data_IF_738395154812
#
_entry.id   IF_738395154812
#
_cell.length_a   1.000
_cell.length_b   1.000
_cell.length_c   1.000
_cell.angle_alpha   90.00
_cell.angle_beta   90.00
_cell.angle_gamma   90.00
#
_symmetry.space_group_name_H-M   'P 1'
#
loop_
_entity.id
_entity.type
_entity.pdbx_description
1 polymer ?
#
# COMPACT_ATOMS: atom_id res chain seq x y z
N UNK A 1 -17.99 18.58 25.79
CA UNK A 1 -17.75 19.79 24.72
C UNK A 1 -15.94 18.76 23.82
N UNK A 2 -15.38 18.76 25.04
CA UNK A 2 -13.82 18.54 24.68
C UNK A 2 -13.28 17.81 23.26
N UNK A 3 -14.05 16.40 23.30
CA UNK A 3 -13.75 15.45 22.12
C UNK A 3 -14.33 16.45 20.49
N UNK A 4 -15.12 16.98 20.43
CA UNK A 4 -15.31 17.87 19.46
C UNK A 4 -13.87 18.70 19.03
N UNK A 5 -13.85 19.36 19.64
CA UNK A 5 -12.15 20.32 19.75
C UNK A 5 -11.38 19.58 19.59
N UNK A 6 -10.92 18.39 19.75
CA UNK A 6 -9.64 17.32 19.44
C UNK A 6 -9.95 16.85 18.02
N UNK A 7 -11.40 16.77 17.63
CA UNK A 7 -11.37 16.06 16.66
C UNK A 7 -11.38 17.29 15.08
N UNK A 8 -11.34 18.62 15.96
CA UNK A 8 -11.15 19.84 15.13
C UNK A 8 -9.74 20.26 14.70
N UNK A 9 -8.91 19.84 15.85
CA UNK A 9 -7.24 20.25 15.32
C UNK A 9 -7.20 19.06 15.13
N UNK A 10 -7.21 17.60 15.06
CA UNK A 10 -6.98 16.71 14.08
C UNK A 10 -7.34 17.03 12.57
N UNK A 11 -8.29 17.95 12.13
CA UNK A 11 -8.71 18.35 10.47
C UNK A 11 -8.04 19.74 10.57
N UNK A 12 -7.61 20.54 11.39
CA UNK A 12 -6.81 21.53 11.11
C UNK A 12 -5.77 21.05 10.18
N UNK A 13 -4.97 19.90 10.36
CA UNK A 13 -3.79 18.93 9.90
C UNK A 13 -4.05 18.12 8.45
N UNK A 14 -4.97 17.92 8.03
CA UNK A 14 -5.63 17.06 7.03
C UNK A 14 -5.71 17.38 5.22
N UNK A 15 -5.10 17.39 4.66
CA UNK A 15 -5.23 17.91 3.11
C UNK A 15 -5.84 16.56 2.72
N UNK A 16 -7.30 17.84 1.79
CA UNK A 16 -8.28 16.15 1.58
C UNK A 16 -7.97 15.96 -0.05
N UNK A 17 -6.90 16.28 -0.71
CA UNK A 17 -6.10 16.56 -2.36
C UNK A 17 -5.56 14.85 -1.84
N UNK A 18 -4.75 14.37 -1.11
CA UNK A 18 -4.29 13.16 -0.01
C UNK A 18 -4.91 12.74 0.27
N UNK A 19 -6.17 12.70 1.32
CA UNK A 19 -7.27 12.11 1.33
C UNK A 19 -7.97 11.05 0.51
N UNK A 20 -8.61 12.05 -0.62
CA UNK A 20 -8.93 11.91 -2.08
C UNK A 20 -8.25 10.40 -2.95
N UNK A 21 -7.09 11.14 -3.29
CA UNK A 21 -6.24 9.83 -3.92
C UNK A 21 -6.05 9.00 -3.93
N UNK A 22 -5.83 8.75 -1.89
CA UNK A 22 -5.73 7.80 -1.22
C UNK A 22 -6.72 6.77 -1.05
N UNK A 23 -8.23 7.68 -1.17
CA UNK A 23 -9.43 6.84 -1.37
C UNK A 23 -9.73 6.23 -2.66
N UNK A 24 -8.62 6.99 -3.72
CA UNK A 24 -9.26 6.78 -5.39
C UNK A 24 -8.60 5.00 -5.06
N UNK A 25 -7.05 5.17 -4.78
CA UNK A 25 -6.54 3.78 -4.62
C UNK A 25 -6.78 2.95 -3.99
N UNK A 26 -7.98 3.11 -2.82
CA UNK A 26 -8.24 1.65 -2.25
C UNK A 26 -9.57 1.47 -2.92
N UNK A 27 -10.16 2.00 -3.71
CA UNK A 27 -11.15 1.51 -4.42
C UNK A 27 -10.86 0.83 -5.77
N UNK A 28 -9.34 1.45 -6.40
CA UNK A 28 -8.98 0.13 -7.17
C UNK A 28 -8.25 -0.61 -6.84
N UNK A 29 -7.71 -0.86 -5.32
CA UNK A 29 -7.38 -2.12 -4.98
C UNK A 29 -8.60 -3.14 -4.62
N UNK A 30 -9.67 -2.47 -4.39
CA UNK A 30 -11.07 -3.45 -4.07
C UNK A 30 -11.52 -3.92 -5.37
N UNK A 31 -11.18 -3.22 -6.09
CA UNK A 31 -11.43 -3.80 -7.40
C UNK A 31 -11.05 -4.77 -7.99
N UNK A 32 -9.65 -4.49 -8.38
CA UNK A 32 -8.72 -5.16 -7.85
C UNK A 32 -8.62 -6.78 -8.14
N UNK A 33 -8.71 -6.77 -6.72
CA UNK A 33 -8.84 -7.67 -5.46
C UNK A 33 -10.40 -8.96 -5.89
N UNK A 34 -11.57 -7.78 -6.00
CA UNK A 34 -12.39 -8.82 -6.72
C UNK A 34 -12.14 -9.59 -7.49
N UNK A 35 -11.62 -9.04 -8.60
CA UNK A 35 -11.35 -9.43 -10.14
C UNK A 35 -10.33 -10.66 -9.97
N UNK A 36 -9.78 -10.58 -9.04
CA UNK A 36 -8.40 -11.69 -8.79
C UNK A 36 -9.05 -12.58 -8.52
N UNK A 37 -10.40 -12.58 -6.51
CA UNK A 37 -11.30 -13.42 -6.41
C UNK A 37 -11.62 -14.32 -7.30
N UNK A 38 -12.37 -13.28 -8.33
CA UNK A 38 -13.41 -14.20 -9.15
C UNK A 38 -12.28 -15.40 -10.26
N UNK A 39 -11.01 -14.46 -10.76
CA UNK A 39 -10.26 -15.56 -11.50
C UNK A 39 -9.66 -16.54 -10.71
N UNK A 40 -9.29 -16.72 -9.36
CA UNK A 40 -8.83 -17.56 -8.38
C UNK A 40 -9.97 -18.90 -7.84
N UNK A 41 -11.07 -18.23 -7.89
CA UNK A 41 -12.01 -19.61 -7.46
C UNK A 41 -13.13 -19.76 -8.40
N UNK A 42 -13.22 -19.36 -9.58
CA UNK A 42 -13.71 -19.58 -10.66
C UNK A 42 -13.03 -20.05 -11.78
N UNK A 43 -11.55 -19.36 -11.89
CA UNK A 43 -10.76 -20.24 -13.28
C UNK A 43 -10.76 -19.03 -14.15
N UNK A 44 -9.28 -18.99 -14.52
CA UNK A 44 -8.99 -18.09 -15.34
C UNK A 44 -9.96 -17.72 -17.05
N UNK A 45 -10.12 -18.67 -17.27
CA UNK A 45 -11.18 -18.32 -17.81
C UNK A 45 -12.24 -17.68 -18.38
N UNK A 46 -12.71 -17.00 -16.96
CA UNK A 46 -13.77 -16.01 -17.00
C UNK A 46 -13.32 -14.56 -16.82
N UNK A 47 -11.77 -14.37 -15.88
CA UNK A 47 -10.99 -13.44 -16.01
C UNK A 47 -9.52 -13.95 -15.55
N UNK A 48 -9.23 -13.09 -17.16
CA UNK A 48 -7.54 -13.37 -16.73
C UNK A 48 -7.03 -11.46 -16.20
N UNK A 49 -6.64 -12.06 -14.76
CA UNK A 49 -5.74 -10.70 -14.17
C UNK A 49 -4.38 -10.50 -14.76
N UNK A 50 -3.38 -11.44 -15.42
CA UNK A 50 -2.39 -11.63 -15.72
C UNK A 50 -2.09 -11.11 -16.97
N UNK A 51 -3.03 -10.64 -17.51
CA UNK A 51 -2.70 -9.68 -19.10
C UNK A 51 -3.55 -8.43 -18.89
N UNK A 52 -3.60 -7.70 -20.39
CA UNK A 52 -4.30 -6.42 -20.54
C UNK A 52 -3.53 -5.58 -19.73
N UNK A 53 -5.07 -4.71 -18.96
CA UNK A 53 -4.51 -3.56 -18.27
C UNK A 53 -4.44 -4.00 -16.47
N UNK A 54 -5.03 -5.01 -16.49
CA UNK A 54 -4.86 -5.41 -14.89
C UNK A 54 -3.81 -5.57 -14.02
N UNK A 55 -2.50 -5.96 -14.72
CA UNK A 55 -1.04 -5.60 -14.01
C UNK A 55 -0.81 -4.06 -13.97
N UNK A 56 -0.97 -3.79 -15.17
CA UNK A 56 -0.46 -1.94 -15.08
C UNK A 56 -2.04 -1.18 -14.02
N UNK A 57 -3.14 -1.84 -13.78
CA UNK A 57 -3.55 -1.13 -12.56
C UNK A 57 -3.21 -1.76 -11.17
N UNK A 58 -3.13 -2.95 -11.01
CA UNK A 58 -2.17 -2.99 -9.81
C UNK A 58 -1.18 -2.48 -9.52
N UNK A 59 -0.54 -2.09 -10.44
CA UNK A 59 1.10 -1.50 -10.19
C UNK A 59 0.96 0.11 -9.99
N UNK A 60 -0.16 0.46 -10.59
CA UNK A 60 -0.27 2.25 -10.22
C UNK A 60 -1.24 2.40 -8.91
N UNK A 61 -2.20 0.92 -8.62
CA UNK A 61 -2.52 1.55 -7.27
C UNK A 61 -2.00 1.79 -6.35
N UNK A 62 -0.65 0.45 -6.33
CA UNK A 62 0.35 -0.19 -5.60
C UNK A 62 1.29 1.92 -5.30
N UNK A 63 1.31 2.01 -6.35
CA UNK A 63 2.71 3.13 -6.66
C UNK A 63 2.01 4.39 -6.20
N UNK A 64 0.48 4.78 -6.30
CA UNK A 64 -0.37 5.75 -5.66
C UNK A 64 -0.30 5.35 -3.89
N UNK A 65 -0.20 4.64 -3.39
CA UNK A 65 -0.59 4.49 -1.99
C UNK A 65 1.34 4.10 -1.71
N UNK A 66 1.94 4.19 -1.96
CA UNK A 66 3.24 4.14 -1.72
C UNK A 66 4.38 5.72 -1.95
N UNK A 67 3.72 6.04 -3.11
CA UNK A 67 4.12 7.65 -2.96
C UNK A 67 3.24 8.19 -2.12
N UNK A 68 2.22 8.32 -1.50
CA UNK A 68 1.24 9.07 -0.62
C UNK A 68 1.82 8.87 0.62
N UNK A 69 2.34 7.45 0.73
CA UNK A 69 3.21 6.87 2.00
C UNK A 69 4.43 8.05 2.12
N UNK A 70 5.07 8.06 1.64
CA UNK A 70 6.67 9.13 1.81
C UNK A 70 6.23 10.46 1.47
N UNK A 71 4.82 11.15 0.71
CA UNK A 71 4.71 12.47 0.98
C UNK A 71 4.05 12.42 2.31
N UNK A 72 3.27 11.76 2.65
CA UNK A 72 2.83 11.86 4.08
C UNK A 72 3.45 11.96 5.33
N UNK A 73 4.92 11.12 5.22
CA UNK A 73 5.87 10.98 6.21
C UNK A 73 6.86 12.62 5.85
N UNK A 74 7.06 13.04 5.10
CA UNK A 74 7.58 14.41 4.56
C UNK A 74 6.57 15.43 5.90
N UNK A 75 5.14 15.58 5.28
CA UNK A 75 4.36 16.50 5.51
C UNK A 75 4.83 16.07 7.48
N UNK A 76 4.12 15.00 7.76
CA UNK A 76 4.79 14.51 9.30
C UNK A 76 5.98 15.13 10.51
N UNK A 77 6.96 14.74 9.69
CA UNK A 77 7.73 14.97 9.57
C UNK A 77 8.28 16.74 10.00
N UNK A 78 7.98 17.38 8.82
CA UNK A 78 8.00 18.87 8.16
C UNK A 78 7.08 19.44 9.99
N UNK A 79 6.41 18.93 10.52
CA UNK A 79 5.42 19.60 11.54
C UNK A 79 6.01 19.26 12.93
N UNK A 80 6.37 18.01 13.09
CA UNK A 80 6.68 17.60 14.79
C UNK A 80 8.79 17.90 14.94
N UNK A 81 9.06 18.17 13.60
CA UNK A 81 10.61 18.10 13.48
C UNK A 81 11.26 16.59 13.86
N UNK A 82 12.45 16.87 14.32
CA UNK A 82 13.39 15.41 15.05
C UNK A 82 12.60 14.75 16.26
N UNK A 83 11.93 15.60 16.50
CA UNK A 83 11.00 14.80 17.95
C UNK A 83 9.79 14.43 17.69
N UNK A 84 9.53 14.09 16.45
CA UNK A 84 8.26 13.54 15.68
C UNK A 84 9.26 11.70 15.45
N UNK A 85 10.26 11.57 15.26
CA UNK A 85 11.08 9.91 14.98
C UNK A 85 10.65 9.05 15.64
N UNK A 86 10.33 8.91 17.07
CA UNK A 86 10.13 7.92 17.66
C UNK A 86 8.36 7.78 17.45
N UNK A 87 7.66 8.54 17.32
CA UNK A 87 6.38 8.58 16.72
C UNK A 87 6.33 7.79 15.20
N UNK A 88 7.40 8.43 14.41
CA UNK A 88 7.45 7.45 12.62
C UNK A 88 7.49 6.01 12.60
N UNK A 89 8.89 5.70 13.48
CA UNK A 89 9.01 4.93 14.04
C UNK A 89 7.89 3.82 14.50
N UNK A 90 7.81 4.32 15.97
CA UNK A 90 6.52 3.02 16.23
C UNK A 90 5.41 2.98 15.40
N UNK A 91 4.84 4.11 14.32
CA UNK A 91 4.20 3.77 13.53
C UNK A 91 4.52 2.83 12.04
N UNK A 92 5.89 2.83 11.97
CA UNK A 92 6.25 1.74 11.33
C UNK A 92 6.34 0.25 11.59
N UNK A 93 6.56 0.28 12.62
CA UNK A 93 6.70 -1.14 13.50
C UNK A 93 5.13 -1.54 14.07
N UNK A 94 4.20 -0.45 14.04
CA UNK A 94 2.63 -1.18 13.68
C UNK A 94 2.37 -1.44 12.66
N UNK A 95 2.45 -0.68 11.96
CA UNK A 95 2.36 -1.02 10.39
C UNK A 95 2.77 -2.63 9.87
N UNK A 96 4.28 -2.45 10.03
CA UNK A 96 4.61 -4.02 10.08
C UNK A 96 4.39 -5.04 10.82
N UNK A 97 4.19 -5.02 12.17
CA UNK A 97 3.20 -5.97 13.06
C UNK A 97 1.83 -6.48 12.31
N UNK A 98 1.33 -5.57 11.66
CA UNK A 98 -0.04 -5.96 11.36
C UNK A 98 -0.12 -6.64 9.33
N UNK A 99 1.46 -6.09 8.77
CA UNK A 99 2.09 -7.39 7.83
C UNK A 99 2.16 -8.36 8.60
N UNK A 100 3.28 -8.66 9.41
CA UNK A 100 3.55 -10.03 9.85
C UNK A 100 1.79 -10.63 10.84
N UNK A 101 0.75 -10.16 11.18
CA UNK A 101 -0.63 -10.87 11.86
C UNK A 101 -0.86 -11.07 10.30
N UNK A 102 -1.19 -10.61 9.11
CA UNK A 102 -1.84 -10.81 7.75
C UNK A 102 -0.83 -12.26 7.34
N UNK A 103 0.55 -12.42 7.51
CA UNK A 103 1.68 -13.36 7.43
C UNK A 103 0.90 -14.89 7.90
N UNK A 104 0.55 -14.48 9.32
CA UNK A 104 0.27 -15.18 9.96
C UNK A 104 -1.62 -16.16 9.36
N UNK A 105 -1.99 -15.01 9.24
CA UNK A 105 -3.82 -15.79 9.18
C UNK A 105 -3.78 -16.02 7.58
N UNK A 106 -2.72 -15.82 6.57
CA UNK A 106 -2.85 -16.32 5.61
C UNK A 106 -1.66 -18.20 5.67
N UNK A 107 -1.10 -18.05 6.40
CA UNK A 107 -0.37 -19.23 6.55
C UNK A 107 -1.30 -20.14 7.32
N UNK A 108 -2.10 -19.57 8.13
CA UNK A 108 -3.11 -20.83 8.80
C UNK A 108 -4.47 -21.13 8.13
N UNK A 109 -4.56 -20.56 6.78
CA UNK A 109 -5.59 -20.38 6.15
C UNK A 109 -5.39 -21.04 4.93
N UNK A 110 -4.27 -20.95 4.06
CA UNK A 110 -3.95 -20.92 3.10
C UNK A 110 -3.18 -22.08 2.93
N UNK A 111 -3.04 -23.18 1.77
CA UNK A 111 -2.19 -24.60 1.68
C UNK A 111 -0.89 -23.88 1.48
N UNK A 112 -0.71 -22.95 0.29
CA UNK A 112 0.03 -22.13 -0.21
C UNK A 112 0.24 -20.99 -0.77
N UNK A 113 1.65 -20.31 -1.02
CA UNK A 113 0.95 -18.75 -1.29
C UNK A 113 0.88 -18.28 -0.35
N UNK A 114 0.95 -18.00 0.60
CA UNK A 114 0.82 -17.21 2.29
C UNK A 114 1.50 -15.74 1.59
N UNK A 115 1.13 -14.55 2.29
CA UNK A 115 1.69 -13.42 2.31
C UNK A 115 3.36 -13.56 3.20
N UNK A 116 4.55 -13.55 2.07
CA UNK A 116 5.70 -13.57 3.00
C UNK A 116 6.35 -12.37 3.07
N UNK A 117 6.04 -11.32 2.10
CA UNK A 117 6.62 -9.84 2.08
C UNK A 117 5.82 -9.11 1.52
N UNK A 118 4.43 -8.71 1.75
CA UNK A 118 3.51 -8.26 1.48
C UNK A 118 3.44 -6.75 1.71
N UNK A 119 3.00 -5.59 0.82
CA UNK A 119 2.59 -4.55 1.30
C UNK A 119 2.54 -3.74 2.42
N UNK A 120 2.27 -4.26 3.42
CA UNK A 120 2.13 -3.62 4.92
C UNK A 120 3.15 -3.92 5.61
N UNK A 121 4.36 -4.88 5.61
CA UNK A 121 5.94 -5.47 5.38
C UNK A 121 6.24 -4.28 4.56
N UNK A 122 6.34 -3.78 3.46
CA UNK A 122 6.94 -2.95 2.98
C UNK A 122 7.12 -1.42 3.87
N UNK A 123 5.92 -1.49 3.59
CA UNK A 123 5.05 0.21 4.42
C UNK A 123 5.73 0.22 5.53
N UNK A 124 5.63 -0.78 6.42
CA UNK A 124 6.41 -0.32 7.42
C UNK A 124 8.14 -0.51 7.56
N UNK A 125 8.86 -1.25 6.91
CA UNK A 125 10.49 -1.09 6.76
C UNK A 125 10.31 0.13 6.28
N UNK A 126 10.19 0.52 5.12
CA UNK A 126 9.75 1.99 4.40
C UNK A 126 10.13 3.22 5.25
N UNK A 127 8.83 2.96 6.10
CA UNK A 127 8.36 4.11 6.98
C UNK A 127 10.34 4.30 7.98
N UNK A 128 10.51 3.26 7.89
CA UNK A 128 11.53 3.11 9.37
C UNK A 128 13.26 3.58 8.36
N UNK A 129 13.17 2.60 6.97
CA UNK A 129 14.31 3.14 6.50
C UNK A 129 14.26 5.00 5.81
N UNK A 130 13.43 5.37 5.78
CA UNK A 130 12.60 6.68 5.86
C UNK A 130 13.70 7.88 6.54
N UNK A 131 13.55 7.64 7.39
CA UNK A 131 14.06 8.25 8.96
C UNK A 131 15.15 8.80 8.57
N UNK A 132 16.27 8.71 8.30
CA UNK A 132 17.62 9.18 7.70
C UNK A 132 17.46 10.16 6.75
N UNK A 133 16.58 9.93 5.83
CA UNK A 133 16.60 10.44 4.49
C UNK A 133 15.10 11.90 4.30
N UNK A 134 14.68 11.44 5.32
CA UNK A 134 13.57 12.64 5.49
C UNK A 134 13.77 14.13 5.39
N UNK A 135 14.77 15.04 5.59
CA UNK A 135 15.53 16.13 5.91
C UNK A 135 16.05 15.84 4.27
N UNK A 136 16.60 15.22 3.64
CA UNK A 136 17.34 15.66 2.61
C UNK A 136 16.27 14.86 1.51
N UNK A 137 15.82 15.87 0.81
CA UNK A 137 15.02 15.42 -0.27
C UNK A 137 15.33 15.05 -1.51
N UNK A 138 16.55 16.20 -1.91
CA UNK A 138 17.46 16.05 -3.09
C UNK A 138 17.31 14.28 -3.22
N UNK A 139 18.25 14.49 -2.07
CA UNK A 139 18.86 12.80 -1.38
C UNK A 139 18.05 11.93 -1.56
N UNK A 140 16.83 11.67 -1.55
CA UNK A 140 15.49 10.90 -1.26
C UNK A 140 15.46 10.73 -2.66
N UNK A 141 15.05 11.76 -3.73
CA UNK A 141 14.48 11.47 -5.12
C UNK A 141 15.97 10.99 -5.66
N UNK A 142 16.73 11.27 -5.48
CA UNK A 142 18.11 10.56 -6.16
C UNK A 142 18.92 9.05 -5.71
N UNK A 143 18.38 8.73 -4.97
CA UNK A 143 17.75 7.40 -4.29
C UNK A 143 17.23 6.49 -5.24
N UNK A 144 15.81 7.12 -4.74
CA UNK A 144 14.45 6.65 -5.55
C UNK A 144 15.12 6.35 -7.16
N UNK A 145 15.96 7.64 -7.96
CA UNK A 145 15.71 7.30 -9.06
C UNK A 145 17.09 6.42 -9.48
N UNK A 146 17.69 6.29 -8.34
CA UNK A 146 18.25 4.62 -8.81
C UNK A 146 18.08 3.57 -7.98
N UNK A 147 17.11 3.22 -7.33
CA UNK A 147 16.46 2.02 -6.77
C UNK A 147 15.41 2.22 -7.43
N UNK A 148 14.98 2.83 -8.34
CA UNK A 148 13.67 2.30 -9.53
C UNK A 148 14.16 1.38 -10.26
N UNK A 149 15.35 1.93 -10.95
CA UNK A 149 15.75 1.14 -12.33
C UNK A 149 16.47 0.17 -11.66
N UNK A 150 17.27 -0.23 -10.25
CA UNK A 150 18.21 -1.34 -9.73
C UNK A 150 16.61 -2.47 -9.72
N UNK A 151 15.70 -2.03 -9.38
CA UNK A 151 14.51 -2.90 -9.26
C UNK A 151 13.98 -3.32 -9.99
N UNK A 152 14.02 -2.81 -11.69
CA UNK A 152 13.22 -2.95 -12.68
C UNK A 152 14.44 -4.33 -13.23
N UNK A 153 15.56 -3.66 -13.15
CA UNK A 153 16.89 -4.76 -13.77
C UNK A 153 16.83 -5.71 -13.05
N UNK A 154 16.70 -5.66 -12.26
CA UNK A 154 16.86 -7.30 -11.24
C UNK A 154 15.57 -7.55 -11.31
N UNK A 155 14.51 -7.23 -11.88
CA UNK A 155 13.53 -8.23 -11.81
C UNK A 155 13.84 -9.07 -13.20
N UNK A 156 12.95 -10.96 -12.41
CA UNK A 156 13.00 -11.84 -13.40
C UNK A 156 14.76 -12.44 -13.63
N UNK A 157 15.52 -11.73 -12.21
CA UNK A 157 16.88 -12.77 -12.08
C UNK A 157 16.48 -13.75 -11.04
N UNK A 158 16.27 -15.19 -11.31
CA UNK A 158 16.31 -15.73 -10.25
C UNK A 158 17.92 -15.87 -9.15
N UNK A 159 17.41 -16.15 -7.93
CA UNK A 159 18.01 -16.35 -6.95
C UNK A 159 18.19 -17.60 -6.12
N UNK A 160 18.99 -18.50 -5.64
CA UNK A 160 18.33 -19.54 -4.82
C UNK A 160 18.18 -19.35 -3.44
N UNK A 161 18.08 -18.12 -3.02
CA UNK A 161 17.74 -17.76 -1.51
C UNK A 161 16.19 -17.41 -1.24
N UNK A 162 16.05 -17.71 0.07
CA UNK A 162 14.74 -16.92 0.39
C UNK A 162 15.20 -15.29 1.11
N UNK A 163 16.73 -15.45 1.77
CA UNK A 163 16.78 -14.97 2.65
C UNK A 163 16.53 -13.10 2.04
N UNK A 164 16.68 -13.26 0.63
CA UNK A 164 17.09 -12.24 -0.47
C UNK A 164 15.31 -11.54 -1.07
N UNK A 165 14.47 -12.28 -0.21
CA UNK A 165 13.03 -12.33 -0.96
C UNK A 165 13.17 -10.21 -0.73
N UNK A 166 13.17 -9.92 0.68
CA UNK A 166 12.71 -8.33 1.16
C UNK A 166 12.72 -7.67 -0.20
N UNK A 167 14.30 -7.99 -1.19
CA UNK A 167 15.38 -6.94 -1.91
C UNK A 167 14.57 -7.17 -3.55
N UNK A 168 13.67 -8.53 -3.74
CA UNK A 168 12.61 -8.43 -5.26
C UNK A 168 13.73 -9.82 -5.82
N UNK A 169 14.65 -10.55 -5.01
CA UNK A 169 15.29 -11.58 -5.77
C UNK A 169 14.96 -12.56 -5.50
N UNK A 170 14.42 -13.50 -5.93
CA UNK A 170 12.80 -14.51 -6.12
C UNK A 170 13.67 -15.99 -6.45
N UNK A 171 13.45 -17.12 -5.81
CA UNK A 171 14.01 -18.14 -6.33
C UNK A 171 12.85 -18.88 -7.51
N UNK A 172 13.02 -19.33 -8.52
CA UNK A 172 12.17 -20.44 -9.50
C UNK A 172 11.17 -20.67 -8.71
N UNK A 173 10.35 -20.43 -9.56
CA UNK A 173 9.01 -20.90 -8.43
C UNK A 173 8.43 -20.19 -7.49
N UNK A 174 8.72 -19.55 -6.29
CA UNK A 174 8.05 -18.94 -5.61
C UNK A 174 7.22 -17.76 -5.96
N UNK A 175 5.86 -18.37 -5.00
CA UNK A 175 4.42 -17.21 -5.56
C UNK A 175 3.93 -17.04 -4.17
N UNK A 176 3.41 -15.91 -3.67
CA UNK A 176 3.02 -15.61 -2.55
C UNK A 176 1.79 -14.51 -3.18
N UNK A 177 0.03 -14.67 -2.56
CA UNK A 177 -0.59 -14.10 -3.02
C UNK A 177 -0.41 -12.53 -3.04
N UNK A 178 0.33 -12.04 -2.32
CA UNK A 178 1.19 -10.83 -1.61
C UNK A 178 2.62 -10.77 -1.29
N UNK A 179 3.02 -10.17 -2.33
CA UNK A 179 4.27 -9.49 -2.56
C UNK A 179 5.17 -8.54 -3.16
N UNK A 180 5.94 -7.29 -2.30
CA UNK A 180 5.95 -6.13 -2.33
C UNK A 180 7.46 -6.10 -1.93
N UNK A 181 8.36 -6.37 -2.91
CA UNK A 181 9.92 -6.14 -2.09
C UNK A 181 10.10 -4.60 -2.31
N UNK A 182 11.42 -4.30 -1.76
CA UNK A 182 11.91 -3.34 -1.66
C UNK A 182 12.46 -2.54 -2.70
N UNK A 183 12.99 -3.54 -3.36
CA UNK A 183 13.06 -2.70 -4.75
C UNK A 183 12.46 -3.36 -5.57
N UNK A 184 11.47 -2.52 -7.05
CA UNK A 184 11.41 -1.09 -7.05
C UNK A 184 11.20 0.09 -5.91
N UNK A 185 10.33 -0.34 -5.41
CA UNK A 185 8.97 0.46 -4.63
C UNK A 185 9.09 1.01 -3.47
N UNK A 186 10.79 0.59 -2.55
CA UNK A 186 10.89 2.41 -1.52
C UNK A 186 11.58 3.02 -2.40
N UNK A 187 12.22 2.62 -3.81
CA UNK A 187 12.34 4.00 -4.56
C UNK A 187 10.75 4.86 -5.12
N UNK A 188 10.02 4.51 -5.28
CA UNK A 188 8.66 5.39 -5.04
C UNK A 188 7.74 5.73 -3.76
N UNK A 189 8.34 4.89 -2.82
CA UNK A 189 7.87 5.92 -1.27
C UNK A 189 9.59 7.64 -1.55
N UNK A 190 10.79 6.80 -1.58
CA UNK A 190 11.29 8.35 -1.81
C UNK A 190 10.93 9.39 -2.73
N UNK A 191 10.40 8.96 -3.93
CA UNK A 191 10.09 10.25 -4.76
C UNK A 191 8.82 10.58 -4.05
N UNK A 192 7.64 9.84 -3.28
CA UNK A 192 6.93 10.40 -2.57
C UNK A 192 7.70 11.14 -1.48
N UNK A 193 8.72 11.21 -0.98
CA UNK A 193 9.44 12.26 -0.04
C UNK A 193 9.83 13.53 -0.49
N UNK A 194 9.98 13.26 -1.77
CA UNK A 194 10.77 14.42 -2.46
C UNK A 194 9.62 15.46 -2.99
N UNK A 195 8.10 14.82 -3.46
CA UNK A 195 7.11 15.34 -4.03
C UNK A 195 6.53 16.16 -2.40
N UNK A 196 6.48 15.14 -1.37
CA UNK A 196 5.87 15.84 -0.53
C UNK A 196 6.76 17.41 0.02
N UNK A 197 8.44 17.31 -0.50
CA UNK A 197 8.97 18.58 0.47
C UNK A 197 8.62 19.83 -0.64
N UNK A 198 8.44 19.36 -1.95
CA UNK A 198 8.45 20.38 -2.83
C UNK A 198 6.54 20.79 -2.42
N UNK A 199 6.09 20.04 -2.73
CA UNK A 199 3.84 20.50 -2.47
C UNK A 199 4.03 21.01 -1.12
N UNK A 200 4.57 20.84 0.10
CA UNK A 200 3.98 20.56 1.44
C UNK A 200 5.13 21.14 2.04
N UNK A 201 5.71 22.34 1.77
CA UNK A 201 7.02 23.10 2.10
C UNK A 201 6.78 23.63 4.02
N UNK A 202 7.81 23.13 4.64
CA UNK A 202 7.01 23.59 5.68
C UNK A 202 5.59 22.19 6.62
N UNK A 203 5.47 21.66 5.76
CA UNK A 203 3.90 21.12 6.31
C UNK A 203 3.11 21.75 5.61
N UNK A 204 2.95 22.93 4.94
CA UNK A 204 2.15 23.49 4.43
C UNK A 204 1.52 23.20 2.97
N UNK A 205 0.83 23.01 2.66
CA UNK A 205 -0.19 23.33 1.22
C UNK A 205 0.65 24.59 0.19
N UNK A 206 1.46 24.34 -0.41
CA UNK A 206 2.48 25.08 -1.33
C UNK A 206 1.40 26.17 -2.41
N UNK A 207 0.49 25.57 -3.23
CA UNK A 207 -0.68 25.51 -3.89
C UNK A 207 -1.75 25.52 -3.66
N UNK A 208 -2.43 27.02 -3.21
CA UNK A 208 -4.18 27.02 -3.02
C UNK A 208 -4.88 26.38 -3.91
N UNK A 209 -5.45 25.22 -3.25
CA UNK A 209 -6.52 24.37 -4.10
C UNK A 209 -8.03 24.66 -2.97
N UNK A 210 -8.75 24.61 -3.79
CA UNK A 210 -10.32 25.00 -3.51
C UNK A 210 -10.43 23.96 -2.82
N UNK A 211 -11.67 24.54 -1.77
CA UNK A 211 -12.37 23.80 -0.52
C UNK A 211 -13.21 23.08 -1.42
N UNK A 212 -13.03 21.46 -0.74
CA UNK A 212 -14.04 20.67 -1.16
C UNK A 212 -15.95 21.13 -0.51
N UNK A 213 -16.82 21.16 -1.55
CA UNK A 213 -17.93 21.45 -1.13
C UNK A 213 -18.53 20.46 -0.15
N UNK A 214 -19.56 20.58 1.15
CA UNK A 214 -19.88 19.93 1.75
C UNK A 214 -20.86 18.82 1.27
N UNK A 215 -21.00 18.97 0.31
CA UNK A 215 -22.12 18.41 -0.69
C UNK A 215 -21.25 17.41 -1.44
N UNK A 216 -20.31 17.37 -2.16
CA UNK A 216 -19.46 16.86 -2.93
C UNK A 216 -19.25 15.45 -2.47
N UNK A 217 -19.77 14.83 -3.80
CA UNK A 217 -19.61 13.16 -3.45
C UNK A 217 -17.63 12.20 -3.22
N UNK A 218 -17.10 13.54 -3.64
CA UNK A 218 -15.53 13.46 -3.39
C UNK A 218 -15.32 13.14 -1.54
N UNK A 219 -16.48 13.70 -1.17
CA UNK A 219 -16.05 13.33 0.58
C UNK A 219 -16.15 12.16 0.84
N UNK A 220 -17.25 11.13 0.71
CA UNK A 220 -16.98 9.85 0.33
C UNK A 220 -15.71 8.76 -0.16
N UNK A 221 -15.14 9.77 -0.80
CA UNK A 221 -13.85 9.31 -1.32
C UNK A 221 -13.06 9.15 -0.68
N UNK A 222 -12.89 10.78 -0.19
CA UNK A 222 -12.27 10.63 1.32
C UNK A 222 -12.11 9.98 2.59
N UNK A 223 -13.73 10.11 2.79
CA UNK A 223 -13.77 8.95 3.85
C UNK A 223 -12.89 7.23 3.98
N UNK A 224 -12.86 7.11 2.46
CA UNK A 224 -12.22 6.02 2.51
C UNK A 224 -11.00 6.01 2.64
N UNK A 225 -10.40 7.20 1.86
CA UNK A 225 -8.67 7.47 2.06
C UNK A 225 -8.35 7.50 3.75
N UNK A 226 -9.17 8.13 4.31
CA UNK A 226 -8.75 8.28 5.85
C UNK A 226 -8.88 7.24 6.47
N UNK A 227 -9.28 6.25 6.33
CA UNK A 227 -9.88 4.27 6.99
C UNK A 227 -9.05 3.76 6.24
N UNK A 228 -7.80 4.08 5.13
CA UNK A 228 -7.20 3.09 4.17
C UNK A 228 -7.06 1.73 4.99
N UNK A 229 -6.17 1.73 5.76
CA UNK A 229 -5.54 1.32 6.54
C UNK A 229 -6.73 -0.28 7.35
N UNK A 230 -7.92 0.36 7.74
CA UNK A 230 -8.47 -0.84 8.60
C UNK A 230 -9.19 -1.27 7.73
N UNK A 231 -9.79 -0.61 6.13
CA UNK A 231 -10.16 -1.00 4.82
C UNK A 231 -9.34 -2.11 4.51
N UNK A 232 -7.92 -1.74 4.29
CA UNK A 232 -7.04 -2.70 3.46
C UNK A 232 -7.02 -4.15 4.46
N UNK A 233 -6.82 -4.21 5.79
CA UNK A 233 -7.04 -5.33 6.46
C UNK A 233 -8.38 -6.25 6.28
N UNK A 234 -9.80 -5.64 5.97
CA UNK A 234 -11.03 -6.25 6.25
C UNK A 234 -11.36 -6.52 4.89
N UNK A 235 -10.74 -5.81 3.80
CA UNK A 235 -11.52 -5.76 2.36
C UNK A 235 -11.11 -7.23 1.77
N UNK A 236 -10.05 -8.29 1.98
CA UNK A 236 -10.18 -9.28 1.53
C UNK A 236 -11.18 -10.32 2.45
N UNK A 237 -11.02 -10.62 3.39
CA UNK A 237 -12.20 -11.36 4.08
C UNK A 237 -13.46 -10.65 3.61
N UNK A 238 -13.45 -9.76 3.70
CA UNK A 238 -15.03 -9.09 3.11
C UNK A 238 -15.56 -9.59 1.94
N UNK A 239 -14.67 -9.13 0.85
CA UNK A 239 -14.88 -9.71 -0.37
C UNK A 239 -15.23 -11.32 -0.58
N UNK A 240 -14.29 -11.99 0.04
CA UNK A 240 -14.39 -13.85 -0.04
C UNK A 240 -15.47 -13.82 0.60
N UNK A 241 -15.98 -13.37 1.75
CA UNK A 241 -17.39 -13.74 2.50
C UNK A 241 -19.09 -13.27 1.49
N UNK A 242 -18.69 -12.10 0.64
CA UNK A 242 -19.70 -11.43 0.10
C UNK A 242 -19.96 -12.36 -0.85
N UNK A 243 -19.04 -12.65 -1.60
CA UNK A 243 -18.76 -13.02 -3.17
C UNK A 243 -19.16 -14.62 -2.88
N UNK A 244 -18.74 -15.27 -1.87
CA UNK A 244 -19.61 -16.86 -1.96
C UNK A 244 -20.83 -16.72 -1.52
N UNK A 245 -21.37 -15.95 -0.51
CA UNK A 245 -22.66 -15.63 0.08
C UNK A 245 -23.69 -15.31 -1.10
N UNK A 246 -22.87 -14.26 -2.34
CA UNK A 246 -23.78 -14.29 -3.35
C UNK A 246 -23.52 -14.94 -4.67
N UNK A 247 -22.97 -16.31 -4.01
CA UNK A 247 -22.78 -17.56 -5.22
C UNK A 247 -22.05 -17.24 -6.76
N UNK A 248 -21.19 -16.02 -6.21
CA UNK A 248 -20.67 -15.73 -7.34
C UNK A 248 -19.00 -16.31 -7.83
N UNK A 249 -18.87 -17.02 -6.34
CA UNK A 249 -17.49 -17.66 -6.48
C UNK A 249 -17.98 -19.06 -5.51
N UNK A 250 -16.82 -20.01 -5.70
CA UNK A 250 -16.90 -21.41 -5.67
C UNK A 250 -15.82 -21.46 -4.49
N UNK A 251 -16.04 -21.73 -2.78
CA UNK A 251 -15.08 -21.42 -1.92
C UNK A 251 -14.51 -23.07 -2.07
N UNK A 252 -15.76 -24.28 -2.18
CA UNK A 252 -15.53 -25.70 -2.04
C UNK A 252 -15.11 -26.07 -3.06
N UNK A 253 -14.66 -25.56 -4.27
CA UNK A 253 -13.85 -26.36 -5.54
C UNK A 253 -12.83 -25.96 -4.94
N UNK A 254 -12.17 -24.91 -4.37
CA UNK A 254 -10.76 -24.40 -4.47
C UNK A 254 -10.10 -25.19 -3.16
N UNK A 255 -10.85 -25.73 -2.59
CA UNK A 255 -10.20 -27.11 -1.60
C UNK A 255 -10.32 -27.91 -1.36
N UNK A 256 -10.40 -28.37 -3.08
CA UNK A 256 -10.92 -30.26 -3.20
C UNK A 256 -9.78 -30.37 -4.08
N UNK A 257 -9.30 -29.78 -4.97
CA UNK A 257 -8.40 -30.01 -6.10
C UNK A 257 -6.77 -30.35 -5.96
N UNK A 258 -6.17 -31.44 -5.51
CA UNK A 258 -5.00 -31.43 -5.70
C UNK A 258 -4.71 -30.92 -6.80
N UNK A 259 -4.22 -29.35 -7.13
CA UNK A 259 -3.42 -28.74 -7.82
C UNK A 259 -2.23 -29.49 -8.67
N UNK A 260 -1.93 -29.16 -10.14
CA UNK A 260 -1.41 -29.89 -10.94
C UNK A 260 0.10 -29.66 -10.56
#
# INVERSE_FOLDING_TARGET
MTRRAGRNEALAGRYWEIDLLRGIAVLMMIGFHALYDLAFFSGPAIVDVRSGAMPTIAEATASIFLLLVGLSLTISSARSGFRGWDRLLFRGIGIFSWGMAVTLSTFLVLEEGFVVFGILHLIGISVILSLPILHRPRAALLLGAAVIPAGLILRGQAIATLWLLPLGLVPVGFYSVDYFPLLPWFGVVLVGIFLGSLLYPGGKRRLPLPEISPSSPARLICLLGRNSLPIYLLHQPVLIVTMGLFGIIDIGRSLALPLP
#
